data_IF_608665549100
#
_entry.id   IF_608665549100
#
_cell.length_a   1.000
_cell.length_b   1.000
_cell.length_c   1.000
_cell.angle_alpha   90.00
_cell.angle_beta   90.00
_cell.angle_gamma   90.00
#
_symmetry.space_group_name_H-M   'P 1'
#
loop_
_entity.id
_entity.type
_entity.pdbx_description
1 polymer ?
#
# COMPACT_ATOMS: atom_id res chain seq x y z
N UNK A 1 2.17 -4.14 -32.08
CA UNK A 1 1.61 -5.45 -31.26
C UNK A 1 1.06 -4.65 -29.73
N UNK A 2 0.29 -4.55 -29.35
CA UNK A 2 -0.25 -3.64 -27.89
C UNK A 2 0.18 -4.95 -27.09
N UNK A 3 1.10 -4.85 -25.93
CA UNK A 3 1.52 -5.47 -24.93
C UNK A 3 0.24 -5.32 -24.56
N UNK A 4 -0.82 -6.23 -24.18
CA UNK A 4 -1.84 -6.38 -23.14
C UNK A 4 -1.37 -5.56 -21.76
N UNK A 5 -1.29 -4.65 -21.42
CA UNK A 5 -1.14 -4.24 -19.79
C UNK A 5 -1.21 -5.25 -18.57
N UNK A 6 0.46 -5.56 -18.64
CA UNK A 6 0.37 -7.04 -17.95
C UNK A 6 0.03 -6.55 -16.31
N UNK A 7 -1.22 -6.98 -15.85
CA UNK A 7 -1.93 -6.75 -14.71
C UNK A 7 -0.25 -6.91 -13.71
N UNK A 8 -0.03 -6.20 -12.73
CA UNK A 8 1.43 -6.32 -11.76
C UNK A 8 -0.07 -6.90 -10.62
N UNK A 9 0.85 -8.14 -10.13
CA UNK A 9 0.17 -8.99 -8.91
C UNK A 9 1.22 -8.52 -7.63
N UNK A 10 0.32 -7.91 -6.55
CA UNK A 10 1.71 -8.19 -5.49
C UNK A 10 1.01 -9.08 -4.63
N UNK A 11 1.90 -9.43 -3.69
CA UNK A 11 2.03 -10.23 -2.44
C UNK A 11 1.52 -9.86 -1.81
N UNK A 12 0.45 -10.29 -1.02
CA UNK A 12 -0.07 -10.39 0.50
C UNK A 12 0.57 -11.40 1.25
N UNK A 13 1.30 -10.70 2.48
CA UNK A 13 1.18 -11.89 4.29
C UNK A 13 0.62 -11.41 5.13
N UNK A 14 -0.10 -12.00 5.45
CA UNK A 14 -0.84 -11.60 6.82
C UNK A 14 -0.36 -12.27 8.00
N UNK A 15 0.31 -11.67 9.56
CA UNK A 15 0.75 -12.51 9.98
C UNK A 15 -0.26 -12.73 11.17
N UNK A 16 -0.81 -13.96 11.48
CA UNK A 16 -1.61 -13.99 12.49
C UNK A 16 -1.73 -13.99 13.89
N UNK A 17 -0.29 -14.84 14.02
CA UNK A 17 0.07 -14.92 15.51
C UNK A 17 0.70 -13.78 16.11
N UNK A 18 1.11 -12.80 15.83
CA UNK A 18 1.03 -11.43 16.47
C UNK A 18 2.82 -11.59 17.00
N UNK A 19 3.57 -12.79 16.97
CA UNK A 19 4.74 -13.74 17.42
C UNK A 19 5.56 -13.10 16.03
N UNK A 20 4.74 -13.25 14.88
CA UNK A 20 5.57 -13.73 13.35
C UNK A 20 5.65 -12.83 12.67
N UNK A 21 5.68 -11.27 12.95
CA UNK A 21 6.47 -10.00 11.97
C UNK A 21 8.02 -9.92 13.01
N UNK A 22 9.00 -10.37 12.08
CA UNK A 22 10.51 -10.18 12.15
C UNK A 22 10.48 -8.47 12.28
N UNK A 23 9.31 -7.69 11.64
CA UNK A 23 9.32 -6.33 11.53
C UNK A 23 8.50 -5.76 12.41
N UNK A 24 7.12 -6.17 13.17
CA UNK A 24 6.32 -5.51 13.97
C UNK A 24 4.87 -5.51 13.09
N UNK A 25 5.15 -5.30 12.08
CA UNK A 25 3.93 -5.24 11.06
C UNK A 25 3.17 -6.51 10.98
N UNK A 26 1.24 -6.22 11.09
CA UNK A 26 0.39 -7.29 10.70
C UNK A 26 0.35 -7.26 9.02
N UNK A 27 0.44 -6.69 8.07
CA UNK A 27 0.11 -6.85 7.19
C UNK A 27 1.19 -6.43 6.34
N UNK A 28 2.20 -7.47 5.47
CA UNK A 28 3.81 -7.25 4.44
C UNK A 28 2.97 -7.28 3.20
N UNK A 29 3.10 -6.30 1.97
CA UNK A 29 3.01 -6.43 1.38
C UNK A 29 4.54 -6.41 0.01
N UNK A 30 4.14 -7.15 -0.83
CA UNK A 30 5.73 -7.44 -1.37
C UNK A 30 5.17 -7.33 -3.13
N UNK A 31 6.27 -6.38 -3.63
CA UNK A 31 6.05 -5.98 -5.13
C UNK A 31 7.36 -6.12 -5.66
N UNK A 32 7.51 -7.60 -6.79
CA UNK A 32 8.69 -8.18 -7.01
C UNK A 32 9.38 -8.32 -6.06
N UNK A 33 11.00 -8.72 -6.06
CA UNK A 33 11.77 -8.81 -5.25
C UNK A 33 12.23 -7.79 -4.07
N UNK A 34 12.74 -6.51 -3.91
CA UNK A 34 12.80 -5.57 -3.68
C UNK A 34 11.80 -4.49 -2.79
N UNK A 35 10.98 -4.17 -3.29
CA UNK A 35 9.70 -3.32 -2.85
C UNK A 35 8.67 -3.29 -1.98
N UNK A 36 8.59 -3.42 -0.83
CA UNK A 36 7.67 -3.78 0.48
C UNK A 36 6.51 -2.67 0.86
N UNK A 37 5.29 -2.89 1.61
CA UNK A 37 5.13 -1.75 2.10
C UNK A 37 4.79 -2.78 3.03
N UNK A 38 4.28 -2.30 4.17
CA UNK A 38 3.78 -2.91 5.91
C UNK A 38 2.75 -2.03 6.72
N UNK A 39 2.09 -2.79 7.26
CA UNK A 39 1.30 -1.74 8.06
C UNK A 39 1.08 -2.74 8.97
N UNK A 40 0.70 -1.95 10.16
CA UNK A 40 0.73 -2.41 11.94
C UNK A 40 -1.08 -2.54 12.01
N UNK A 41 -1.46 -2.10 11.49
CA UNK A 41 -3.31 -1.38 11.95
C UNK A 41 -4.25 -2.18 10.37
N UNK A 42 -4.96 -2.57 11.07
CA UNK A 42 -6.61 -2.62 10.08
C UNK A 42 -6.52 -1.75 9.22
N UNK A 43 -6.81 -0.53 9.43
CA UNK A 43 -7.30 0.52 9.13
C UNK A 43 -6.01 1.37 8.08
N UNK A 44 -5.14 1.14 8.66
CA UNK A 44 -4.26 1.57 7.81
C UNK A 44 -4.01 0.25 6.56
N UNK A 45 -4.29 -0.85 6.80
CA UNK A 45 -4.29 -2.03 5.39
C UNK A 45 -5.31 -1.29 4.77
N UNK A 46 -6.84 -1.52 5.29
CA UNK A 46 -7.98 -1.22 4.36
C UNK A 46 -7.77 -0.34 3.63
N UNK A 47 -7.60 1.10 4.02
CA UNK A 47 -7.20 1.95 3.33
C UNK A 47 -6.21 1.57 2.16
N UNK A 48 -5.08 1.73 2.77
CA UNK A 48 -4.05 1.17 1.10
C UNK A 48 -5.19 0.02 0.25
N UNK A 49 -6.26 -0.67 0.58
CA UNK A 49 -6.51 -1.06 -0.19
C UNK A 49 -7.58 -0.35 -1.19
N UNK A 50 -8.17 0.51 -0.65
CA UNK A 50 -9.22 1.28 -1.10
C UNK A 50 -9.01 2.29 -2.00
N UNK A 51 -7.74 2.95 -1.25
CA UNK A 51 -7.11 4.21 -2.14
C UNK A 51 -6.08 3.29 -3.84
N UNK A 52 -5.53 2.25 -3.38
CA UNK A 52 -5.17 1.64 -4.65
C UNK A 52 -6.26 0.77 -5.63
N UNK A 53 -7.48 0.57 -5.24
CA UNK A 53 -8.55 -0.06 -5.75
C UNK A 53 -8.34 -1.56 -6.16
N UNK A 54 -7.61 -1.84 -4.99
CA UNK A 54 -6.89 -3.22 -4.58
C UNK A 54 -8.11 -4.31 -3.86
N UNK A 55 -8.06 -5.70 -4.73
CA UNK A 55 -8.78 -6.60 -3.99
C UNK A 55 -8.01 -8.03 -3.64
N UNK A 56 -7.98 -8.65 -2.54
CA UNK A 56 -7.55 -9.80 -2.46
C UNK A 56 -8.53 -10.68 -3.19
N UNK A 57 -7.54 -11.72 -3.74
CA UNK A 57 -8.35 -12.77 -5.15
C UNK A 57 -8.39 -14.08 -3.60
N UNK A 58 -9.54 -14.15 -3.52
CA UNK A 58 -9.78 -15.81 -2.86
C UNK A 58 -9.42 -16.84 -3.83
N UNK A 59 -9.02 -17.16 -4.94
CA UNK A 59 -9.12 -18.45 -5.47
C UNK A 59 -6.99 -18.19 -5.69
N UNK A 60 -6.79 -17.35 -4.59
CA UNK A 60 -5.02 -17.70 -4.16
C UNK A 60 -4.76 -17.40 -2.88
N UNK A 61 -5.68 -17.11 -2.02
CA UNK A 61 -5.60 -17.44 -0.50
C UNK A 61 -5.48 -18.70 0.17
N UNK A 62 -4.46 -18.84 0.96
CA UNK A 62 -3.70 -20.46 1.40
C UNK A 62 -3.51 -19.32 3.02
N UNK A 63 -4.00 -20.44 3.88
CA UNK A 63 -3.11 -20.47 5.17
C UNK A 63 -1.96 -21.39 4.87
N UNK A 64 -1.08 -20.62 5.83
CA UNK A 64 0.10 -21.22 5.92
C UNK A 64 1.04 -21.77 7.09
N UNK A 65 1.25 -22.50 7.59
CA UNK A 65 1.61 -22.59 9.14
C UNK A 65 3.31 -23.00 9.01
N UNK A 66 4.04 -22.26 9.46
CA UNK A 66 5.66 -21.22 9.65
C UNK A 66 5.56 -21.91 11.24
N UNK A 67 4.74 -22.10 11.65
CA UNK A 67 5.57 -22.45 13.32
C UNK A 67 6.96 -23.12 13.76
N UNK A 68 7.19 -24.34 12.49
CA UNK A 68 8.27 -24.94 12.82
C UNK A 68 9.46 -24.40 12.47
N UNK A 69 9.65 -23.27 12.07
CA UNK A 69 10.34 -22.09 11.68
C UNK A 69 10.77 -21.14 12.12
N UNK A 70 10.08 -20.79 13.82
CA UNK A 70 9.67 -19.42 14.40
C UNK A 70 8.23 -18.60 13.84
N UNK A 71 7.70 -18.71 12.23
CA UNK A 71 7.53 -17.66 11.70
C UNK A 71 5.78 -17.43 11.64
N UNK A 72 5.25 -18.71 12.59
CA UNK A 72 4.09 -19.19 13.06
C UNK A 72 2.97 -19.16 11.65
N UNK A 73 1.91 -18.76 11.72
CA UNK A 73 0.72 -18.89 10.66
C UNK A 73 0.53 -17.49 10.11
N UNK A 74 0.43 -17.98 8.82
CA UNK A 74 0.43 -16.54 7.66
C UNK A 74 -1.05 -17.09 6.81
N UNK A 75 -1.34 -15.52 6.19
CA UNK A 75 -2.16 -15.62 5.22
C UNK A 75 -1.59 -15.29 3.72
N UNK A 76 -1.29 -15.91 2.98
CA UNK A 76 -1.15 -15.56 1.76
C UNK A 76 -1.91 -15.38 0.26
N UNK A 77 -1.99 -14.24 0.15
CA UNK A 77 -2.85 -13.66 -1.24
C UNK A 77 -2.08 -12.95 -2.18
N UNK A 78 -2.69 -13.30 -3.59
CA UNK A 78 -2.37 -11.95 -4.66
C UNK A 78 -3.28 -11.04 -4.62
N UNK A 79 -3.05 -9.91 -4.90
CA UNK A 79 -4.12 -8.39 -4.89
C UNK A 79 -4.08 -7.99 -6.61
N UNK A 80 -5.19 -8.11 -6.92
CA UNK A 80 -5.10 -7.65 -7.85
C UNK A 80 -5.33 -6.20 -8.18
N UNK A 81 -4.78 -5.57 -8.83
CA UNK A 81 -3.84 -3.95 -8.90
C UNK A 81 -4.29 -3.76 -10.34
N UNK A 82 -5.46 -2.35 -10.07
CA UNK A 82 -5.59 -1.70 -11.20
C UNK A 82 -4.20 -0.85 -11.74
N UNK A 83 -3.69 -0.75 -12.78
CA UNK A 83 -2.50 0.27 -13.24
C UNK A 83 -2.65 1.29 -12.71
N UNK A 84 -1.95 1.39 -11.83
CA UNK A 84 -0.91 2.16 -10.79
C UNK A 84 0.27 3.29 -11.32
N UNK A 85 0.33 4.51 -11.61
CA UNK A 85 1.50 4.92 -12.05
C UNK A 85 1.79 5.38 -10.65
N UNK A 86 2.83 5.34 -9.95
CA UNK A 86 3.32 6.21 -8.45
C UNK A 86 4.54 7.35 -9.63
N UNK A 87 4.41 8.62 -9.13
CA UNK A 87 4.85 9.87 -9.12
C UNK A 87 5.22 10.39 -8.26
N UNK A 88 6.17 11.30 -8.01
CA UNK A 88 6.70 12.52 -7.28
C UNK A 88 6.65 13.92 -7.54
N UNK A 89 6.23 14.48 -6.33
CA UNK A 89 5.82 16.11 -6.44
C UNK A 89 6.42 16.86 -5.90
N UNK A 90 6.67 17.81 -6.02
CA UNK A 90 8.17 18.69 -5.53
C UNK A 90 6.80 19.97 -4.81
N UNK A 91 5.94 20.44 -5.27
CA UNK A 91 4.88 21.63 -5.40
C UNK A 91 3.54 20.73 -5.22
N UNK A 92 2.73 21.90 -4.85
CA UNK A 92 1.03 20.90 -4.95
C UNK A 92 0.38 21.61 -6.36
N UNK A 93 0.78 22.67 -6.80
CA UNK A 93 0.55 23.19 -8.20
C UNK A 93 1.16 22.39 -9.44
N UNK A 94 1.90 21.06 -9.07
CA UNK A 94 2.28 19.97 -10.56
C UNK A 94 1.15 18.94 -10.06
N UNK A 95 0.44 19.31 -9.06
CA UNK A 95 -1.05 18.06 -8.91
C UNK A 95 -2.16 18.23 -9.70
N UNK A 96 -2.70 17.80 -10.70
CA UNK A 96 -3.98 18.16 -11.26
C UNK A 96 -5.37 18.67 -10.36
N UNK A 97 -6.29 19.45 -10.74
CA UNK A 97 -7.10 19.63 -10.04
C UNK A 97 -8.46 17.87 -9.91
N UNK A 98 -7.71 17.41 -10.87
CA UNK A 98 -9.05 16.30 -10.73
C UNK A 98 -8.36 15.54 -9.32
N UNK A 99 -7.07 15.25 -9.13
CA UNK A 99 -6.30 14.21 -8.33
C UNK A 99 -7.38 14.75 -6.97
N UNK A 100 -7.38 13.55 -6.36
CA UNK A 100 -8.48 13.53 -5.06
C UNK A 100 -7.00 13.17 -3.54
N UNK A 101 -7.31 14.35 -2.95
CA UNK A 101 -6.36 14.07 -1.72
C UNK A 101 -6.65 13.00 -0.76
N UNK A 102 -5.72 12.38 -0.20
CA UNK A 102 -5.48 10.69 0.10
C UNK A 102 -4.61 10.63 1.06
N UNK A 103 -4.80 10.26 2.53
CA UNK A 103 -3.43 9.44 3.00
C UNK A 103 -2.91 8.49 2.86
N UNK A 104 -2.01 8.28 2.98
CA UNK A 104 -0.94 7.36 2.76
C UNK A 104 0.22 7.59 2.28
N UNK A 105 1.16 6.00 2.68
CA UNK A 105 2.38 5.55 3.04
C UNK A 105 3.20 6.28 1.88
N UNK A 106 4.32 7.24 2.39
CA UNK A 106 5.55 7.71 1.50
C UNK A 106 6.67 7.71 2.48
N UNK A 107 7.58 6.78 1.79
CA UNK A 107 9.05 6.78 2.58
C UNK A 107 8.52 6.33 3.74
N UNK A 108 7.98 5.53 4.23
CA UNK A 108 7.78 4.71 5.70
C UNK A 108 6.77 5.64 6.74
N UNK A 109 6.30 6.96 5.99
CA UNK A 109 5.13 7.82 6.51
C UNK A 109 4.08 7.88 6.46
N UNK A 110 2.77 8.00 6.82
CA UNK A 110 1.50 8.55 6.74
C UNK A 110 1.86 10.08 6.15
N UNK A 111 1.53 10.73 4.55
CA UNK A 111 1.92 11.56 4.37
C UNK A 111 -0.17 11.80 3.32
N UNK A 112 -0.09 13.12 3.15
CA UNK A 112 -0.94 13.95 2.28
C UNK A 112 -0.38 13.38 1.07
N UNK A 113 -1.01 12.30 -0.21
CA UNK A 113 -0.76 11.68 -1.00
C UNK A 113 -2.04 12.50 -2.10
N UNK A 114 -2.05 12.53 -3.54
CA UNK A 114 -3.25 12.77 -4.02
C UNK A 114 -3.66 11.50 -6.01
N UNK A 115 -4.81 11.07 -5.56
CA UNK A 115 -4.97 10.30 -6.54
C UNK A 115 -5.87 10.48 -7.57
N UNK A 116 -6.00 10.53 -9.01
CA UNK A 116 -6.10 10.79 -10.09
C UNK A 116 -6.68 9.44 -10.67
N UNK A 117 -8.09 9.38 -10.48
CA UNK A 117 -8.53 7.73 -11.30
C UNK A 117 -8.85 8.38 -12.82
N UNK A 118 -8.56 7.30 -13.26
CA UNK A 118 -8.52 7.30 -14.58
C UNK A 118 -9.78 5.67 -15.30
N UNK A 119 -10.32 5.12 -14.24
CA UNK A 119 -10.91 3.99 -14.37
C UNK A 119 -9.49 2.51 -14.50
N UNK A 120 -9.25 2.53 -15.67
CA UNK A 120 -8.24 1.04 -15.72
C UNK A 120 -6.47 1.56 -14.77
N UNK A 121 -6.44 3.10 -14.42
CA UNK A 121 -5.58 3.17 -14.52
C UNK A 121 -5.67 4.28 -13.13
N UNK A 122 -4.46 4.52 -12.46
CA UNK A 122 -4.67 5.69 -11.42
C UNK A 122 -3.53 6.40 -11.44
N UNK A 123 -3.10 7.71 -11.24
CA UNK A 123 -2.02 8.30 -11.12
C UNK A 123 -1.36 8.99 -9.79
N UNK A 124 -0.96 8.28 -9.41
CA UNK A 124 -0.81 8.27 -7.70
C UNK A 124 0.37 9.32 -7.16
N UNK A 125 0.19 10.66 -7.33
CA UNK A 125 1.06 11.83 -6.67
C UNK A 125 1.65 11.81 -5.19
N UNK A 126 2.73 11.73 -4.83
CA UNK A 126 3.43 11.50 -3.67
C UNK A 126 4.30 12.29 -3.43
N UNK A 127 4.13 13.41 -2.30
CA UNK A 127 4.84 14.47 -1.78
C UNK A 127 6.78 13.89 -2.10
N UNK A 128 7.94 14.67 -2.43
CA UNK A 128 8.56 14.16 -2.45
C UNK A 128 9.78 14.15 -1.33
N UNK A 129 10.11 12.80 -0.53
CA UNK A 129 10.30 13.14 0.73
C UNK A 129 11.25 14.16 0.96
N UNK A 130 12.50 14.68 -0.13
CA UNK A 130 13.41 16.10 0.05
C UNK A 130 12.57 17.14 0.09
N UNK A 131 11.06 17.41 -0.21
CA UNK A 131 10.50 18.33 -0.21
C UNK A 131 9.44 18.98 0.75
N UNK A 132 9.99 19.76 1.86
CA UNK A 132 9.58 20.06 3.26
C UNK A 132 8.12 20.76 3.23
N UNK A 133 7.83 21.31 2.26
CA UNK A 133 6.58 21.93 2.02
C UNK A 133 5.47 21.12 1.40
N UNK A 134 5.53 20.00 1.48
CA UNK A 134 4.35 19.21 0.62
C UNK A 134 4.95 17.95 2.15
N UNK A 135 5.79 17.41 1.94
CA UNK A 135 6.40 16.44 2.52
C UNK A 135 6.08 16.54 4.20
N UNK A 136 4.68 16.58 5.13
CA UNK A 136 4.75 16.63 6.43
C UNK A 136 4.01 15.28 6.62
N UNK A 137 4.62 14.20 7.42
CA UNK A 137 4.42 13.43 8.11
C UNK A 137 3.34 13.59 9.47
N UNK A 138 2.74 12.57 8.87
CA UNK A 138 1.31 12.52 10.61
C UNK A 138 2.28 11.71 11.21
N UNK A 139 1.68 11.38 12.25
CA UNK A 139 1.56 10.68 13.61
C UNK A 139 1.03 9.51 13.27
N UNK A 140 1.10 8.43 13.40
CA UNK A 140 0.84 7.14 12.16
C UNK A 140 -0.76 6.49 13.67
N UNK A 141 -0.34 7.11 14.52
CA UNK A 141 -1.60 6.07 15.31
C UNK A 141 -2.69 7.31 15.70
N UNK A 142 -2.34 8.53 15.26
CA UNK A 142 -3.40 9.72 15.26
C UNK A 142 -4.22 9.27 14.02
N UNK A 143 -3.27 9.03 13.13
CA UNK A 143 -3.95 8.96 11.21
C UNK A 143 -4.83 7.42 11.28
N UNK A 144 -4.42 6.07 12.01
CA UNK A 144 -5.01 5.15 12.37
C UNK A 144 -6.60 4.95 12.68
N UNK A 145 -6.62 6.10 14.11
CA UNK A 145 -7.85 6.40 13.95
C UNK A 145 -9.17 7.00 13.02
N UNK A 146 -8.29 7.90 12.31
CA UNK A 146 -9.38 8.93 10.88
C UNK A 146 -9.17 8.31 9.95
N UNK A 147 -8.19 6.68 9.48
CA UNK A 147 -8.60 6.64 8.49
C UNK A 147 -9.12 4.99 8.12
N UNK A 148 -9.71 4.45 9.32
CA UNK A 148 -10.06 3.49 10.06
C UNK A 148 -11.52 3.41 9.61
#
# INVERSE_FOLDING_TARGET
MKRKGQKTMMHLIIYLDGNTSDCGYKYVITRGATAWTAYRTDAGFRNFLKVYGLRINPATTELRDYCHIGKGRVITAFLHKKKVNDMYFWKLDEIPNTAKQTIALCNGSYVNCYADDHGDSVDFYRPNPNAKEVYIPYDYRAVAARIG
#
